data_IF_399790656555
#
_entry.id   IF_399790656555
#
_cell.length_a   1.000
_cell.length_b   1.000
_cell.length_c   1.000
_cell.angle_alpha   90.00
_cell.angle_beta   90.00
_cell.angle_gamma   90.00
#
_symmetry.space_group_name_H-M   'P 1'
#
loop_
_entity.id
_entity.type
_entity.pdbx_description
1 polymer ?
#
# COMPACT_ATOMS: atom_id res chain seq x y z
N UNK A 1 -3.93 -25.06 20.65
CA UNK A 1 -4.29 -24.00 20.17
C UNK A 1 -5.03 -24.34 18.39
N UNK A 2 -6.24 -23.14 19.13
CA UNK A 2 -6.49 -23.49 17.20
C UNK A 2 -5.67 -22.29 16.35
N UNK A 3 -5.02 -22.64 15.14
CA UNK A 3 -4.68 -21.87 14.27
C UNK A 3 -5.30 -20.89 13.51
N UNK A 4 -4.51 -20.02 13.20
CA UNK A 4 -4.86 -18.50 12.95
C UNK A 4 -4.25 -18.08 11.37
N UNK A 5 -5.34 -17.83 10.80
CA UNK A 5 -4.98 -17.12 9.31
C UNK A 5 -5.15 -15.72 9.56
N UNK A 6 -4.24 -15.16 9.25
CA UNK A 6 -3.81 -13.50 9.25
C UNK A 6 -3.68 -13.32 7.73
N UNK A 7 -4.37 -11.80 7.56
CA UNK A 7 -3.72 -10.82 6.71
C UNK A 7 -3.06 -9.82 6.75
N UNK A 8 -1.95 -9.25 6.81
CA UNK A 8 -0.86 -8.17 6.91
C UNK A 8 -1.32 -7.48 6.01
N UNK A 9 -1.92 -6.07 6.20
CA UNK A 9 -0.97 -4.50 5.75
C UNK A 9 -0.36 -3.85 5.82
N UNK A 10 -0.28 -3.48 4.83
CA UNK A 10 1.08 -2.42 4.43
C UNK A 10 1.01 -1.64 3.73
N UNK A 11 1.38 -0.28 4.57
CA UNK A 11 0.77 1.06 4.18
C UNK A 11 1.65 1.67 3.35
N UNK A 12 2.62 1.60 2.00
CA UNK A 12 4.05 2.68 2.12
C UNK A 12 3.02 4.20 1.42
N UNK A 13 3.86 5.09 2.23
CA UNK A 13 3.78 6.46 2.11
C UNK A 13 4.89 6.86 1.37
N UNK A 14 4.51 7.31 0.23
CA UNK A 14 5.22 7.75 -0.97
C UNK A 14 5.04 9.60 -1.13
N UNK A 15 6.48 10.29 -0.92
CA UNK A 15 6.48 12.08 -1.03
C UNK A 15 7.83 12.47 -1.51
N UNK A 16 7.80 14.03 -1.40
CA UNK A 16 9.43 14.19 -1.85
C UNK A 16 10.43 13.65 -1.29
N UNK A 17 10.34 13.00 -0.41
CA UNK A 17 11.70 12.79 0.68
C UNK A 17 12.33 11.70 0.15
N UNK A 18 10.87 10.57 -0.74
CA UNK A 18 11.14 9.26 -1.05
C UNK A 18 12.25 9.38 -2.30
N UNK A 19 13.84 8.36 -2.33
CA UNK A 19 14.94 9.13 -3.27
C UNK A 19 14.59 7.43 -3.84
N UNK A 20 14.13 6.19 -3.52
CA UNK A 20 14.02 5.03 -4.52
C UNK A 20 13.38 5.45 -5.64
N UNK A 21 14.16 5.39 -6.90
CA UNK A 21 13.62 5.12 -8.09
C UNK A 21 12.76 4.89 -8.42
N UNK A 22 11.79 3.65 -8.09
CA UNK A 22 10.15 3.88 -8.20
C UNK A 22 9.30 4.15 -7.26
N UNK A 23 9.61 4.51 -5.85
CA UNK A 23 8.92 5.69 -5.22
C UNK A 23 8.79 7.06 -6.12
N UNK A 24 10.25 7.55 -6.61
CA UNK A 24 9.98 8.88 -7.39
C UNK A 24 8.88 9.06 -8.93
N UNK A 25 8.82 7.66 -9.40
CA UNK A 25 8.64 7.99 -10.83
C UNK A 25 6.99 7.48 -10.80
N UNK A 26 6.41 6.80 -9.62
CA UNK A 26 5.01 6.21 -8.71
C UNK A 26 4.49 7.91 -8.42
N UNK A 27 5.44 8.99 -7.42
CA UNK A 27 5.06 10.29 -6.65
C UNK A 27 5.18 11.25 -8.52
N UNK A 28 5.70 11.23 -8.99
CA UNK A 28 5.58 12.19 -10.77
C UNK A 28 4.38 12.30 -11.23
N UNK A 29 4.09 10.41 -11.41
CA UNK A 29 2.95 10.42 -12.40
C UNK A 29 1.58 10.58 -11.59
N UNK A 30 1.70 9.73 -10.47
CA UNK A 30 0.46 10.27 -9.85
C UNK A 30 -0.24 11.97 -9.63
N UNK A 31 1.31 12.44 -8.94
CA UNK A 31 0.99 13.89 -9.33
C UNK A 31 0.65 14.55 -10.75
N UNK A 32 0.87 14.22 -11.51
CA UNK A 32 0.59 14.71 -12.98
C UNK A 32 -0.99 14.82 -13.06
N UNK A 33 -1.08 13.03 -12.74
CA UNK A 33 -2.68 12.58 -13.19
C UNK A 33 -3.44 13.22 -12.32
N UNK A 34 -2.83 13.71 -10.60
CA UNK A 34 -3.94 14.61 -9.94
C UNK A 34 -4.26 15.96 -10.88
N UNK A 35 -3.24 16.28 -10.98
CA UNK A 35 -3.26 17.82 -11.56
C UNK A 35 -4.25 17.93 -12.88
N UNK A 36 -4.03 16.56 -13.43
CA UNK A 36 -4.81 16.80 -14.96
C UNK A 36 -6.53 16.80 -14.56
N UNK A 37 -6.37 15.49 -13.62
CA UNK A 37 -7.96 15.05 -13.08
C UNK A 37 -8.91 16.34 -12.37
N UNK A 38 -8.34 17.27 -11.56
CA UNK A 38 -8.59 18.08 -11.04
C UNK A 38 -8.94 19.32 -12.02
N UNK A 39 -8.40 19.40 -12.99
CA UNK A 39 -8.80 20.84 -13.73
C UNK A 39 -10.37 20.39 -13.93
N UNK A 40 -10.54 19.11 -14.11
CA UNK A 40 -11.75 18.35 -14.95
C UNK A 40 -13.12 19.01 -13.87
N UNK A 41 -12.58 19.16 -12.66
CA UNK A 41 -13.18 19.31 -11.17
C UNK A 41 -13.35 20.41 -10.75
N UNK A 42 -12.54 21.42 -11.03
CA UNK A 42 -12.09 22.70 -10.64
C UNK A 42 -11.82 23.12 -12.26
N UNK A 43 -13.13 23.55 -12.86
CA UNK A 43 -12.69 24.48 -14.40
C UNK A 43 -12.55 26.12 -13.95
N UNK A 44 -13.10 26.37 -12.69
CA UNK A 44 -12.67 28.25 -12.64
C UNK A 44 -12.09 28.28 -11.71
N UNK A 45 -10.99 27.24 -11.83
CA UNK A 45 -9.58 27.26 -10.98
C UNK A 45 -9.78 27.64 -9.45
N UNK A 46 -10.82 27.81 -8.64
CA UNK A 46 -10.68 28.44 -7.38
C UNK A 46 -9.90 27.65 -6.53
N UNK A 47 -9.95 26.06 -6.54
CA UNK A 47 -8.51 25.25 -5.54
C UNK A 47 -7.75 24.99 -6.02
N UNK A 48 -7.14 24.80 -5.01
CA UNK A 48 -5.98 24.68 -5.55
C UNK A 48 -5.11 22.83 -4.78
N UNK A 49 -5.87 22.74 -3.70
CA UNK A 49 -5.28 21.75 -2.71
C UNK A 49 -6.30 20.59 -2.74
N UNK A 50 -6.01 19.38 -2.59
CA UNK A 50 -6.94 18.23 -2.76
C UNK A 50 -7.91 18.74 -2.03
N UNK A 51 -7.73 18.93 -0.07
CA UNK A 51 -8.49 18.80 0.75
C UNK A 51 -9.80 19.91 0.13
N UNK A 52 -9.53 21.24 -0.34
CA UNK A 52 -10.28 22.54 -0.49
C UNK A 52 -11.22 21.87 -1.90
N UNK A 53 -10.58 21.10 -2.95
CA UNK A 53 -11.93 19.96 -3.53
C UNK A 53 -12.42 19.35 -3.07
N UNK A 54 -12.12 18.39 -2.43
CA UNK A 54 -12.81 17.47 -1.31
C UNK A 54 -14.19 18.49 -0.55
N UNK A 55 -13.73 19.58 0.03
CA UNK A 55 -14.50 20.13 0.59
C UNK A 55 -15.74 20.98 -0.56
N UNK A 56 -15.56 21.50 -1.35
CA UNK A 56 -15.88 22.44 -2.11
C UNK A 56 -16.54 21.84 -3.35
N UNK A 57 -16.24 20.44 -4.23
CA UNK A 57 -16.73 20.00 -5.51
C UNK A 57 -17.13 19.10 -5.28
N UNK A 58 -18.11 18.50 -5.25
CA UNK A 58 -18.97 17.24 -5.40
C UNK A 58 -18.54 16.29 -6.10
N UNK A 59 -18.43 15.05 -6.17
CA UNK A 59 -17.93 14.23 -6.98
C UNK A 59 -15.61 13.92 -6.88
N UNK A 60 -15.41 14.94 -6.05
CA UNK A 60 -13.84 14.95 -6.07
C UNK A 60 -13.21 13.58 -5.40
N UNK A 61 -14.43 13.16 -4.16
CA UNK A 61 -13.70 12.09 -3.86
C UNK A 61 -13.34 11.07 -4.89
N UNK A 62 -13.70 10.81 -5.91
CA UNK A 62 -13.15 10.20 -6.70
C UNK A 62 -11.65 9.78 -7.40
N UNK A 63 -11.22 11.03 -6.99
CA UNK A 63 -9.99 11.52 -8.16
C UNK A 63 -8.85 10.66 -7.17
N UNK A 64 -9.22 9.67 -5.88
CA UNK A 64 -8.80 8.24 -5.34
C UNK A 64 -8.27 7.47 -6.60
N UNK A 65 -9.49 6.85 -7.30
CA UNK A 65 -9.62 5.86 -8.29
C UNK A 65 -9.42 6.33 -9.27
N UNK A 66 -9.29 7.81 -10.16
CA UNK A 66 -9.15 7.99 -11.49
C UNK A 66 -7.14 8.13 -10.79
N UNK A 67 -6.70 9.05 -10.35
CA UNK A 67 -5.35 9.18 -9.58
C UNK A 67 -4.57 7.43 -9.59
N UNK A 68 -5.46 6.41 -9.05
CA UNK A 68 -4.40 5.50 -8.90
C UNK A 68 -4.45 4.48 -10.42
N UNK A 69 -5.04 5.05 -11.36
CA UNK A 69 -4.84 4.35 -12.90
C UNK A 69 -3.81 4.25 -13.40
N UNK A 70 -3.10 5.75 -13.06
CA UNK A 70 -1.60 6.21 -13.28
C UNK A 70 -0.16 5.27 -12.27
N UNK A 71 -0.58 4.94 -11.94
CA UNK A 71 0.03 3.72 -10.73
C UNK A 71 0.15 2.42 -10.86
N UNK A 72 -0.90 1.83 -12.15
CA UNK A 72 -1.55 0.38 -11.86
C UNK A 72 0.23 -0.16 -12.69
N UNK A 73 0.83 0.27 -13.67
CA UNK A 73 1.90 -0.22 -14.56
C UNK A 73 3.05 -0.41 -13.40
N UNK A 74 3.07 0.48 -12.42
CA UNK A 74 4.02 0.64 -11.59
C UNK A 74 3.89 -0.26 -10.63
N UNK A 75 2.92 -1.27 -10.54
CA UNK A 75 2.20 -2.28 -8.89
C UNK A 75 2.75 -3.28 -9.96
N UNK A 76 2.76 -3.66 -11.36
CA UNK A 76 2.69 -4.50 -12.52
C UNK A 76 4.27 -5.42 -12.27
N UNK A 77 4.82 -3.63 -11.88
CA UNK A 77 6.56 -4.50 -11.70
C UNK A 77 7.18 -4.79 -10.57
N UNK A 78 6.15 -4.73 -9.20
CA UNK A 78 6.39 -5.24 -8.14
C UNK A 78 6.11 -7.06 -7.95
N UNK A 79 5.65 -7.52 -9.40
CA UNK A 79 5.34 -8.71 -9.55
C UNK A 79 4.54 -9.69 -8.42
N UNK A 80 3.57 -8.84 -7.60
CA UNK A 80 3.18 -9.45 -6.54
C UNK A 80 3.82 -9.47 -4.98
N UNK A 81 5.34 -8.66 -5.22
CA UNK A 81 6.16 -9.06 -3.93
C UNK A 81 5.69 -7.51 -3.37
N UNK A 82 4.86 -7.61 -2.01
CA UNK A 82 5.35 -6.60 -1.27
C UNK A 82 6.54 -5.55 -0.96
N UNK A 83 6.51 -4.27 -1.05
CA UNK A 83 8.08 -3.62 -1.14
C UNK A 83 8.12 -3.53 0.53
N UNK A 84 9.83 -3.27 0.70
CA UNK A 84 10.02 -2.78 2.26
C UNK A 84 9.85 -3.65 3.04
N UNK A 85 9.02 -5.00 2.89
CA UNK A 85 8.93 -5.85 4.03
C UNK A 85 9.78 -7.12 3.87
N UNK A 86 11.04 -7.19 4.70
CA UNK A 86 11.92 -8.30 4.71
C UNK A 86 11.65 -8.84 5.90
N UNK A 87 12.19 -10.34 5.66
CA UNK A 87 12.43 -11.62 6.91
C UNK A 87 13.87 -11.19 7.40
N UNK A 88 13.84 -11.20 8.24
CA UNK A 88 15.44 -11.30 9.37
C UNK A 88 16.51 -11.47 8.60
N UNK A 89 16.42 -12.08 7.62
CA UNK A 89 17.76 -13.05 6.80
C UNK A 89 17.65 -11.58 5.26
N UNK A 90 16.68 -10.52 5.46
CA UNK A 90 16.63 -9.69 4.36
C UNK A 90 16.07 -10.10 2.98
N UNK A 91 15.24 -11.43 2.83
CA UNK A 91 14.54 -11.36 1.75
C UNK A 91 13.14 -11.07 2.02
N UNK A 92 12.50 -11.32 0.54
CA UNK A 92 11.12 -10.68 0.25
C UNK A 92 10.41 -11.86 0.60
N UNK A 93 9.80 -12.02 1.47
CA UNK A 93 8.50 -13.18 1.59
C UNK A 93 6.80 -12.74 1.62
N UNK A 94 6.56 -11.31 1.84
CA UNK A 94 5.07 -11.09 1.70
C UNK A 94 4.72 -10.96 -0.25
N UNK A 95 3.63 -11.53 -0.45
CA UNK A 95 3.26 -11.26 -1.66
C UNK A 95 1.86 -10.64 -1.53
N UNK A 96 1.36 -10.34 -2.57
CA UNK A 96 -0.05 -9.69 -2.68
C UNK A 96 -0.63 -9.61 -3.48
N UNK A 97 -2.14 -9.89 -3.97
CA UNK A 97 -2.97 -9.61 -4.84
C UNK A 97 -3.40 -8.00 -4.83
N UNK A 98 -4.24 -7.96 -3.67
CA UNK A 98 -4.93 -6.59 -3.30
C UNK A 98 -4.28 -5.58 -3.03
N UNK A 99 -4.43 -4.04 -3.60
CA UNK A 99 -4.10 -3.11 -2.86
C UNK A 99 -5.04 -1.31 -2.83
N UNK A 100 -4.54 -0.86 -2.24
CA UNK A 100 -5.97 0.31 -2.10
C UNK A 100 -5.20 1.72 -2.40
N UNK A 101 -4.97 2.06 -3.63
CA UNK A 101 -4.23 3.52 -2.90
C UNK A 101 -5.14 4.68 -2.39
N UNK A 102 -3.98 5.72 -1.75
CA UNK A 102 -5.17 6.81 -1.47
C UNK A 102 -3.97 7.87 -1.72
N UNK A 103 -4.92 9.06 -1.77
CA UNK A 103 -4.19 10.81 -1.62
C UNK A 103 -4.51 11.17 -0.85
N UNK A 104 -3.41 10.68 0.03
CA UNK A 104 -3.18 11.80 1.14
C UNK A 104 -3.22 13.37 1.39
N UNK A 105 -2.47 13.89 0.23
CA UNK A 105 -2.57 15.60 0.29
C UNK A 105 -2.10 15.77 -1.10
N UNK A 106 -2.26 16.93 -1.96
CA UNK A 106 -1.57 17.31 -2.95
C UNK A 106 -1.98 18.29 -2.91
N UNK A 107 -1.13 19.58 -3.76
CA UNK A 107 -1.61 21.04 -4.19
C UNK A 107 -0.88 20.98 -5.78
N UNK A 108 -2.03 21.11 -6.75
CA UNK A 108 -2.31 21.42 -7.78
C UNK A 108 -0.96 22.05 -8.33
N UNK A 109 -0.60 22.65 -7.74
CA UNK A 109 0.59 23.92 -8.06
C UNK A 109 1.92 23.76 -7.29
N UNK A 110 2.23 22.67 -6.56
CA UNK A 110 3.40 22.16 -5.36
C UNK A 110 3.34 20.70 -5.65
N UNK A 111 3.99 19.87 -6.28
CA UNK A 111 4.80 18.59 -6.10
C UNK A 111 5.09 18.30 -4.88
N UNK A 112 5.24 18.86 -4.13
CA UNK A 112 6.44 19.01 -2.93
C UNK A 112 5.31 18.86 -1.68
N UNK A 113 3.92 19.05 -1.60
CA UNK A 113 2.65 18.85 -1.17
C UNK A 113 2.29 17.54 -1.17
N UNK A 114 2.51 16.92 -2.38
CA UNK A 114 1.73 15.52 -3.05
C UNK A 114 1.75 14.45 -2.33
N UNK A 115 1.37 13.64 -1.70
CA UNK A 115 1.54 12.99 -0.59
C UNK A 115 0.16 11.85 -1.19
N UNK A 116 0.85 10.44 -1.39
CA UNK A 116 0.15 9.48 -1.61
C UNK A 116 0.23 8.26 -0.76
N UNK A 117 -0.67 7.24 -0.34
CA UNK A 117 0.10 5.79 0.50
C UNK A 117 -0.66 5.07 -0.97
N UNK A 118 -0.13 3.45 -1.21
CA UNK A 118 -0.72 2.47 -1.22
C UNK A 118 -0.56 1.13 -0.12
N UNK A 119 -1.66 1.11 0.02
CA UNK A 119 -1.94 0.28 1.50
C UNK A 119 -2.08 -1.20 0.19
N UNK A 120 -0.78 -2.62 0.72
CA UNK A 120 -1.00 -3.77 0.01
C UNK A 120 -1.33 -4.71 1.05
N UNK A 121 -2.43 -5.65 1.01
CA UNK A 121 -2.82 -6.35 1.47
C UNK A 121 -2.56 -7.61 1.14
N UNK A 122 -1.59 -8.54 1.96
CA UNK A 122 -0.58 -10.16 1.73
C UNK A 122 -1.85 -11.10 1.55
N UNK A 123 -1.58 -11.98 0.59
CA UNK A 123 -2.22 -13.72 0.64
C UNK A 123 -2.22 -13.73 2.25
N UNK A 124 -3.24 -14.55 2.14
CA UNK A 124 -3.55 -15.26 4.16
C UNK A 124 -2.10 -15.94 4.49
N UNK A 125 -1.83 -15.83 5.51
CA UNK A 125 -0.39 -16.19 6.28
C UNK A 125 -0.93 -17.18 7.46
N UNK A 126 -0.29 -18.32 7.52
CA UNK A 126 -0.21 -18.49 9.43
C UNK A 126 0.12 -18.01 9.95
N UNK A 127 -0.08 -17.52 11.07
CA UNK A 127 0.72 -17.24 12.26
C UNK A 127 0.87 -17.75 13.42
N UNK A 128 2.09 -18.12 13.65
CA UNK A 128 2.69 -19.46 14.03
C UNK A 128 2.89 -18.87 15.85
N UNK A 129 3.61 -18.06 16.13
CA UNK A 129 3.71 -16.82 17.38
C UNK A 129 4.17 -15.81 16.91
N UNK A 130 4.34 -14.87 17.76
CA UNK A 130 4.80 -13.59 18.31
C UNK A 130 5.88 -13.94 19.09
N UNK A 131 7.22 -13.38 18.82
CA UNK A 131 8.37 -13.00 19.57
C UNK A 131 8.55 -11.93 19.69
N UNK A 132 8.47 -11.13 20.74
CA UNK A 132 8.77 -9.80 21.05
C UNK A 132 8.06 -8.83 20.15
N UNK A 133 8.85 -7.78 19.54
CA UNK A 133 8.04 -7.27 18.25
C UNK A 133 8.01 -8.22 16.91
N UNK A 134 8.43 -9.20 16.97
CA UNK A 134 8.33 -10.25 15.93
C UNK A 134 7.52 -11.10 15.41
N UNK A 135 6.69 -11.71 14.26
CA UNK A 135 5.53 -12.40 14.08
C UNK A 135 6.68 -13.91 13.11
N UNK A 136 6.35 -14.87 13.45
CA UNK A 136 6.95 -16.35 12.81
C UNK A 136 5.30 -16.43 12.50
N UNK A 137 5.59 -16.60 11.01
CA UNK A 137 4.59 -17.01 10.13
C UNK A 137 5.03 -17.43 8.78
N UNK A 138 4.03 -18.01 8.10
CA UNK A 138 4.22 -19.16 6.81
C UNK A 138 3.03 -18.92 6.11
N UNK A 139 3.26 -18.59 5.03
CA UNK A 139 2.16 -18.97 3.77
C UNK A 139 1.08 -19.88 4.12
N UNK A 140 -0.15 -19.66 4.15
CA UNK A 140 -1.58 -20.70 4.19
C UNK A 140 -1.35 -21.27 2.52
N UNK A 141 -0.89 -22.27 3.37
CA UNK A 141 -0.85 -23.87 1.94
C UNK A 141 -2.33 -24.44 2.51
N UNK A 142 -3.12 -25.59 0.90
CA UNK A 142 -3.99 -26.44 1.45
C UNK A 142 -3.17 -27.88 1.65
N UNK A 143 -2.06 -27.68 1.51
CA UNK A 143 -0.97 -28.95 1.25
C UNK A 143 -0.54 -29.19 2.24
N UNK A 144 -0.84 -30.12 3.52
CA UNK A 144 -0.21 -30.68 4.54
C UNK A 144 1.20 -31.22 4.48
N UNK A 145 2.18 -30.26 4.83
CA UNK A 145 3.42 -30.46 4.00
C UNK A 145 4.19 -31.27 5.91
N UNK A 146 4.95 -32.61 5.82
CA UNK A 146 5.36 -32.59 7.09
C UNK A 146 6.52 -31.58 7.53
N UNK A 147 7.13 -30.66 6.91
CA UNK A 147 8.03 -29.48 7.15
C UNK A 147 7.37 -27.80 6.64
N UNK A 148 7.15 -27.07 7.57
CA UNK A 148 6.60 -25.99 6.99
C UNK A 148 7.93 -24.81 6.89
N UNK A 149 7.59 -24.47 5.66
CA UNK A 149 8.82 -23.07 6.25
C UNK A 149 8.07 -21.98 6.18
N UNK A 150 9.60 -21.30 7.38
CA UNK A 150 8.39 -20.18 8.15
C UNK A 150 9.41 -18.93 7.82
N UNK A 151 8.73 -17.67 8.22
CA UNK A 151 9.27 -16.38 8.12
C UNK A 151 9.41 -15.84 9.34
N UNK A 152 10.20 -15.36 9.28
CA UNK A 152 10.23 -14.33 10.82
C UNK A 152 10.55 -12.80 10.41
N UNK A 153 9.71 -11.98 10.64
CA UNK A 153 9.97 -10.91 10.31
C UNK A 153 9.54 -10.02 11.67
N UNK A 154 10.47 -8.69 11.71
CA UNK A 154 9.94 -7.56 12.72
C UNK A 154 8.45 -6.67 12.46
N UNK A 155 7.61 -6.55 12.82
CA UNK A 155 6.67 -5.90 12.76
C UNK A 155 7.46 -3.71 12.64
N UNK A 156 7.17 -3.62 11.90
CA UNK A 156 7.80 -2.11 11.26
C UNK A 156 7.07 -1.01 11.13
N UNK A 157 6.88 0.19 10.90
CA UNK A 157 6.00 1.34 10.71
C UNK A 157 4.90 0.84 9.36
N UNK A 158 3.98 1.10 10.35
CA UNK A 158 2.87 0.94 8.64
C UNK A 158 2.53 -0.54 8.04
N UNK A 159 3.05 -1.54 9.41
CA UNK A 159 2.56 -2.83 9.06
C UNK A 159 1.14 -3.05 9.93
N UNK A 160 0.10 -3.98 9.80
CA UNK A 160 -0.83 -3.93 10.44
C UNK A 160 -1.22 -5.26 10.05
N UNK A 161 -1.98 -6.14 11.82
CA UNK A 161 -2.74 -7.27 11.13
C UNK A 161 -3.71 -6.58 10.58
N UNK A 162 -4.28 -6.99 9.27
CA UNK A 162 -5.55 -6.09 8.72
C UNK A 162 -6.85 -7.56 8.59
N UNK A 163 -6.57 -8.61 8.97
CA UNK A 163 -7.90 -9.53 9.20
C UNK A 163 -7.30 -10.64 9.88
N UNK A 164 -7.91 -11.47 10.80
CA UNK A 164 -8.06 -12.62 11.47
C UNK A 164 -9.28 -13.53 11.20
N UNK A 165 -8.53 -14.64 11.02
CA UNK A 165 -9.58 -16.16 10.78
C UNK A 165 -9.04 -17.34 11.83
N UNK A 166 -9.75 -17.72 12.18
CA UNK A 166 -9.25 -19.10 12.81
C UNK A 166 -9.73 -20.58 11.85
N UNK A 167 -8.65 -21.18 11.78
CA UNK A 167 -8.57 -22.12 10.73
C UNK A 167 -8.92 -23.40 11.98
N UNK A 168 -9.24 -24.50 11.31
CA UNK A 168 -9.81 -25.80 12.10
C UNK A 168 -7.81 -26.46 11.91
#
# INVERSE_FOLDING_TARGET
MPKKAITLCYRKIIDHTNNKPWDKLVHEDSFAEFKMQSQFYNQEQKYTTFAELLLNVAGSEKLHFLVSASITGYLQQLKGIIPDVLDNLGRRFLTFENFRFELINSDIKDIIRHKIAINFFSKPLVWHDTIDNQLLVSALTEIEDEETFTNLFQLQPFVSIYSIKTIE
#
